data_IF_460542753893
#
_entry.id   IF_460542753893
#
_cell.length_a   1.000
_cell.length_b   1.000
_cell.length_c   1.000
_cell.angle_alpha   90.00
_cell.angle_beta   90.00
_cell.angle_gamma   90.00
#
_symmetry.space_group_name_H-M   'P 1'
#
loop_
_entity.id
_entity.type
_entity.pdbx_description
1 polymer ?
#
# COMPACT_ATOMS: atom_id res chain seq x y z
N UNK A 1 4.80 2.29 -7.54
CA UNK A 1 6.05 1.62 -7.12
C UNK A 1 6.90 0.95 -8.02
N UNK A 2 6.65 -0.70 -7.07
CA UNK A 2 7.04 -1.80 -7.85
C UNK A 2 7.16 -1.85 -8.99
N UNK A 3 6.36 -1.43 -10.12
CA UNK A 3 6.61 -1.71 -11.57
C UNK A 3 7.70 -0.85 -12.18
N UNK A 4 7.91 -0.15 -11.48
CA UNK A 4 8.68 1.27 -12.07
C UNK A 4 9.93 1.14 -11.45
N UNK A 5 10.48 -0.02 -10.03
CA UNK A 5 11.63 -0.03 -9.56
C UNK A 5 12.05 -1.16 -10.65
N UNK A 6 11.10 -2.42 -10.89
CA UNK A 6 11.10 -3.48 -11.51
C UNK A 6 11.96 -3.26 -13.06
N UNK A 7 11.37 -2.31 -13.24
CA UNK A 7 12.13 -1.33 -14.62
C UNK A 7 13.19 -0.78 -14.68
N UNK A 8 13.34 -0.33 -13.63
CA UNK A 8 14.63 0.12 -13.07
C UNK A 8 15.95 -1.16 -12.52
N UNK A 9 15.32 -2.25 -12.71
CA UNK A 9 16.09 -3.47 -12.03
C UNK A 9 16.43 -3.41 -10.52
N UNK A 10 15.59 -2.31 -9.66
CA UNK A 10 16.01 -2.15 -8.14
C UNK A 10 14.78 -3.39 -7.41
N UNK A 11 15.24 -3.89 -6.86
CA UNK A 11 15.13 -5.13 -5.52
C UNK A 11 13.37 -3.85 -4.62
N UNK A 12 12.64 -4.95 -4.47
CA UNK A 12 11.40 -4.39 -4.04
C UNK A 12 10.96 -5.40 -3.00
N UNK A 13 10.73 -5.19 -1.83
CA UNK A 13 9.70 -5.90 -1.22
C UNK A 13 8.75 -5.30 -0.62
N UNK A 14 7.47 -5.81 0.01
CA UNK A 14 6.35 -5.09 0.60
C UNK A 14 6.20 -5.16 1.65
N UNK A 15 6.75 -4.77 2.73
CA UNK A 15 6.38 -4.97 4.41
C UNK A 15 4.69 -5.18 4.49
N UNK A 16 4.30 -5.24 5.64
CA UNK A 16 3.08 -5.25 6.18
C UNK A 16 3.36 -3.82 7.17
N UNK A 17 1.89 -3.33 7.43
CA UNK A 17 1.70 -2.06 7.38
C UNK A 17 2.32 -1.60 8.93
N UNK A 18 3.15 -0.53 9.12
CA UNK A 18 3.93 -0.15 10.37
C UNK A 18 5.27 0.17 9.68
N UNK A 19 6.27 1.08 10.85
CA UNK A 19 7.54 1.16 10.54
C UNK A 19 8.21 0.25 10.67
N UNK A 20 7.67 -0.62 12.27
CA UNK A 20 8.67 -1.58 12.53
C UNK A 20 8.98 -3.26 11.28
N UNK A 21 7.99 -2.98 10.58
CA UNK A 21 7.26 -4.27 9.73
C UNK A 21 8.57 -3.70 8.43
N UNK A 22 8.71 -2.31 8.25
CA UNK A 22 9.74 -1.76 7.17
C UNK A 22 11.11 -1.98 7.58
N UNK A 23 11.58 -1.34 8.96
CA UNK A 23 12.72 -1.64 9.31
C UNK A 23 13.01 -3.50 9.35
N UNK A 24 12.41 -3.82 9.93
CA UNK A 24 12.74 -5.62 9.57
C UNK A 24 12.54 -5.76 8.59
N UNK A 25 12.21 -5.68 7.45
CA UNK A 25 12.37 -6.08 6.02
C UNK A 25 13.79 -5.41 5.22
N UNK A 26 13.85 -3.95 5.85
CA UNK A 26 15.10 -3.83 5.53
C UNK A 26 16.34 -4.60 5.84
N UNK A 27 16.32 -5.06 7.16
CA UNK A 27 17.57 -5.65 8.19
C UNK A 27 17.99 -6.96 7.44
N UNK A 28 16.33 -7.94 7.07
CA UNK A 28 16.44 -9.32 6.50
C UNK A 28 16.65 -9.22 5.40
N UNK A 29 16.91 -8.17 4.11
CA UNK A 29 17.40 -8.16 2.95
C UNK A 29 18.42 -7.16 3.04
N UNK A 30 19.19 -6.44 3.77
CA UNK A 30 20.63 -5.56 3.86
C UNK A 30 20.51 -4.62 3.08
N UNK A 31 19.34 -4.39 3.44
CA UNK A 31 18.74 -2.79 2.63
C UNK A 31 18.48 -1.27 3.60
N UNK A 32 18.90 -0.17 3.30
CA UNK A 32 19.29 0.76 3.68
C UNK A 32 17.85 1.93 3.76
N UNK A 33 17.20 1.72 2.47
CA UNK A 33 16.10 2.56 2.13
C UNK A 33 15.00 1.55 2.26
N UNK A 34 13.59 2.61 3.15
CA UNK A 34 12.13 1.97 2.98
C UNK A 34 11.50 3.16 3.20
N UNK A 35 10.07 2.75 3.59
CA UNK A 35 9.02 3.77 3.68
C UNK A 35 7.78 3.18 3.41
N UNK A 36 6.78 4.08 3.88
CA UNK A 36 5.09 3.78 4.22
C UNK A 36 4.55 4.86 3.32
N UNK A 37 3.39 5.07 2.55
CA UNK A 37 2.27 6.08 2.12
C UNK A 37 1.85 7.06 3.24
N UNK A 38 2.33 6.82 4.19
CA UNK A 38 2.25 7.81 5.57
C UNK A 38 3.00 9.10 5.15
N UNK A 39 4.46 8.85 4.69
CA UNK A 39 5.52 9.74 4.38
C UNK A 39 6.87 9.06 5.19
N UNK A 40 6.13 8.33 6.39
CA UNK A 40 7.76 8.03 7.07
C UNK A 40 8.72 6.98 6.26
N UNK A 41 9.78 7.97 5.93
CA UNK A 41 10.91 7.36 5.25
C UNK A 41 11.96 6.83 5.90
N UNK A 42 12.57 5.74 5.95
CA UNK A 42 13.77 5.28 6.58
C UNK A 42 14.60 5.32 5.27
N UNK A 43 16.02 5.87 6.16
CA UNK A 43 17.87 6.05 5.53
C UNK A 43 18.44 5.49 6.48
N UNK A 44 18.52 3.79 6.31
CA UNK A 44 19.19 3.54 7.59
C UNK A 44 20.99 3.57 7.38
N UNK A 45 21.22 3.89 6.47
CA UNK A 45 22.67 4.55 6.32
C UNK A 45 23.11 5.96 6.74
N UNK A 46 21.96 6.52 7.17
CA UNK A 46 21.65 7.77 7.61
C UNK A 46 21.27 8.42 8.71
N UNK A 47 20.30 7.34 9.38
CA UNK A 47 19.67 7.01 10.61
C UNK A 47 19.51 6.21 11.16
N UNK A 48 19.07 5.72 12.15
CA UNK A 48 18.61 4.17 12.76
C UNK A 48 17.17 4.40 12.82
N UNK A 49 16.95 5.67 12.75
CA UNK A 49 15.11 6.10 12.57
C UNK A 49 14.70 6.71 11.07
N UNK A 50 13.26 6.59 11.21
CA UNK A 50 12.72 7.91 10.30
C UNK A 50 13.24 8.99 10.96
N UNK A 51 13.27 10.10 9.91
CA UNK A 51 14.06 11.62 10.31
C UNK A 51 13.44 12.31 8.74
N UNK A 52 12.67 13.02 9.08
CA UNK A 52 12.02 14.01 7.81
C UNK A 52 12.56 14.85 7.24
N UNK A 53 13.85 15.28 8.18
CA UNK A 53 14.75 16.50 7.90
C UNK A 53 16.18 15.55 6.73
N UNK A 54 16.41 14.54 7.47
CA UNK A 54 17.73 13.91 7.00
C UNK A 54 16.76 13.62 5.64
N UNK A 55 15.76 12.92 5.58
CA UNK A 55 14.78 12.18 4.30
C UNK A 55 14.85 13.94 3.07
N UNK A 56 14.50 14.54 4.23
CA UNK A 56 14.73 16.02 2.90
C UNK A 56 16.13 16.06 2.32
N UNK A 57 16.82 15.85 2.85
CA UNK A 57 18.06 16.21 2.32
C UNK A 57 18.57 15.31 1.46
N UNK A 58 18.23 14.15 1.90
CA UNK A 58 18.69 13.21 0.37
C UNK A 58 17.89 13.48 -0.78
N UNK A 59 16.54 13.68 -0.80
CA UNK A 59 15.63 14.46 -2.01
C UNK A 59 16.59 15.59 -2.41
N UNK A 60 16.95 16.57 -1.89
CA UNK A 60 17.90 17.90 -2.09
C UNK A 60 19.12 17.63 -2.92
N UNK A 61 20.10 16.89 -2.12
CA UNK A 61 21.17 16.45 -2.45
C UNK A 61 21.07 15.63 -3.84
N UNK A 62 19.98 14.99 -4.73
CA UNK A 62 20.00 14.41 -5.69
C UNK A 62 19.49 15.42 -6.33
N UNK A 63 18.53 16.48 -6.14
CA UNK A 63 18.07 17.52 -7.19
C UNK A 63 18.95 18.34 -7.13
N UNK A 64 20.27 18.80 -6.36
CA UNK A 64 21.57 19.48 -6.79
C UNK A 64 22.52 18.71 -7.36
N UNK A 65 22.51 17.40 -7.36
CA UNK A 65 23.30 16.43 -8.07
C UNK A 65 23.37 16.32 -9.29
N UNK A 66 21.89 16.46 -10.25
CA UNK A 66 21.37 15.93 -11.07
C UNK A 66 21.02 17.14 -11.78
N UNK A 67 20.76 18.15 -11.16
CA UNK A 67 20.79 19.57 -11.64
C UNK A 67 19.10 19.64 -12.48
N UNK A 68 17.96 19.10 -11.30
CA UNK A 68 16.88 19.18 -11.93
C UNK A 68 15.93 19.18 -10.86
N UNK A 69 15.24 20.22 -11.06
CA UNK A 69 13.50 20.00 -9.75
C UNK A 69 13.01 18.73 -9.52
N UNK A 70 12.12 18.40 -8.53
CA UNK A 70 11.93 17.81 -7.75
C UNK A 70 10.87 16.85 -9.17
N UNK A 71 9.85 17.66 -9.83
CA UNK A 71 8.55 17.67 -10.87
C UNK A 71 9.40 16.81 -11.61
N UNK A 72 10.84 16.97 -12.14
CA UNK A 72 11.60 16.36 -13.30
C UNK A 72 11.83 15.04 -12.94
N UNK A 73 11.72 14.85 -11.66
CA UNK A 73 12.70 13.73 -11.39
C UNK A 73 11.54 12.91 -11.35
N UNK A 74 10.84 13.22 -10.80
CA UNK A 74 9.20 12.42 -10.70
C UNK A 74 8.48 12.80 -11.76
N UNK A 75 8.67 12.95 -12.69
CA UNK A 75 7.65 13.04 -13.41
C UNK A 75 7.39 11.71 -14.37
N UNK A 76 7.77 10.81 -14.15
CA UNK A 76 7.55 9.02 -15.34
C UNK A 76 7.18 8.73 -14.19
N UNK A 77 7.10 9.14 -12.87
CA UNK A 77 6.49 8.19 -12.13
C UNK A 77 4.62 8.34 -11.55
N UNK A 78 4.30 7.65 -12.49
CA UNK A 78 2.55 7.38 -12.46
C UNK A 78 2.25 6.90 -11.22
N UNK A 79 1.14 7.19 -10.52
CA UNK A 79 0.59 6.48 -8.78
C UNK A 79 -0.80 5.99 -9.98
N UNK A 80 -0.91 5.04 -9.38
CA UNK A 80 -2.17 4.08 -10.00
C UNK A 80 -3.17 4.72 -9.40
N UNK A 81 -4.62 4.62 -9.92
CA UNK A 81 -5.66 4.68 -8.91
C UNK A 81 -5.89 4.03 -7.71
N UNK A 82 -6.03 4.43 -6.40
CA UNK A 82 -6.31 3.70 -5.45
C UNK A 82 -7.67 4.48 -4.94
N UNK A 83 -8.50 3.07 -4.50
CA UNK A 83 -9.81 3.44 -3.72
C UNK A 83 -9.87 3.00 -2.24
N UNK A 84 -10.21 3.56 -1.38
CA UNK A 84 -10.58 2.92 0.26
C UNK A 84 -11.79 3.23 0.49
N UNK A 85 -12.39 1.82 0.92
CA UNK A 85 -13.49 2.30 1.53
C UNK A 85 -14.08 1.44 2.63
N UNK A 86 -14.22 2.49 3.94
CA UNK A 86 -14.50 1.60 5.42
C UNK A 86 -15.53 1.50 5.14
N UNK A 87 -15.97 0.46 5.75
CA UNK A 87 -17.39 -0.30 6.44
C UNK A 87 -17.10 -0.43 7.82
N UNK A 88 -18.06 0.80 8.56
CA UNK A 88 -18.78 0.59 9.63
C UNK A 88 -19.51 -0.75 9.76
N UNK A 89 -19.25 -2.08 11.20
CA UNK A 89 -20.04 -2.80 11.29
C UNK A 89 -20.63 -2.63 12.47
N UNK A 90 -22.07 -3.32 12.78
CA UNK A 90 -22.25 -3.25 14.06
C UNK A 90 -21.10 -3.71 15.94
N UNK A 91 -20.74 -5.06 15.05
CA UNK A 91 -19.66 -5.73 15.79
C UNK A 91 -18.56 -5.76 14.88
N UNK A 92 -17.27 -6.49 16.18
CA UNK A 92 -16.04 -6.61 14.95
C UNK A 92 -16.15 -8.09 14.85
N UNK A 93 -15.70 -7.72 13.12
CA UNK A 93 -15.83 -9.26 12.38
C UNK A 93 -14.37 -9.32 11.48
N UNK A 94 -13.83 -10.54 11.78
CA UNK A 94 -12.50 -10.62 10.88
C UNK A 94 -13.22 -11.66 9.34
N UNK A 95 -13.03 -10.79 8.55
CA UNK A 95 -13.59 -11.15 7.25
C UNK A 95 -12.93 -12.06 6.58
N UNK A 96 -11.53 -12.47 7.00
CA UNK A 96 -10.75 -13.49 6.74
C UNK A 96 -11.51 -14.57 7.35
N UNK A 97 -12.50 -14.94 8.53
CA UNK A 97 -12.63 -16.23 8.85
C UNK A 97 -14.23 -16.42 8.09
N UNK A 98 -14.67 -15.71 7.14
CA UNK A 98 -16.55 -15.50 6.09
C UNK A 98 -15.44 -16.17 4.81
N UNK A 99 -15.98 -17.48 4.39
CA UNK A 99 -15.36 -18.24 3.29
C UNK A 99 -16.24 -17.53 2.06
N UNK A 100 -16.88 -17.26 2.32
CA UNK A 100 -17.77 -16.56 0.90
C UNK A 100 -16.83 -15.25 0.81
N UNK A 101 -16.51 -14.64 1.94
CA UNK A 101 -15.35 -13.15 1.87
C UNK A 101 -14.17 -13.80 0.82
N UNK A 102 -13.30 -14.79 1.69
CA UNK A 102 -12.20 -15.20 1.21
C UNK A 102 -12.07 -15.47 -0.22
N UNK A 103 -13.32 -15.94 -0.96
CA UNK A 103 -13.36 -16.10 -2.42
C UNK A 103 -13.84 -15.04 -3.48
N UNK A 104 -14.29 -13.69 -2.63
CA UNK A 104 -14.47 -12.88 -3.59
C UNK A 104 -13.02 -11.97 -3.63
N UNK A 105 -12.47 -12.04 -2.43
CA UNK A 105 -11.12 -11.74 -2.57
C UNK A 105 -10.04 -12.40 -3.33
N UNK A 106 -10.19 -13.23 -3.36
CA UNK A 106 -9.27 -13.96 -4.08
C UNK A 106 -9.40 -13.65 -5.55
N UNK A 107 -10.42 -14.03 -5.88
CA UNK A 107 -11.07 -13.73 -7.23
C UNK A 107 -10.16 -12.05 -7.77
N UNK A 108 -10.55 -10.95 -6.80
CA UNK A 108 -10.48 -9.63 -6.95
C UNK A 108 -8.24 -9.78 -7.09
N UNK A 109 -8.05 -10.43 -6.44
CA UNK A 109 -6.36 -10.19 -6.74
C UNK A 109 -6.18 -11.31 -7.85
N UNK A 110 -6.62 -12.36 -7.93
CA UNK A 110 -6.40 -12.65 -9.24
C UNK A 110 -6.87 -11.80 -10.89
N UNK A 111 -7.86 -11.84 -10.72
CA UNK A 111 -8.12 -10.49 -11.56
C UNK A 111 -7.39 -8.82 -11.65
N UNK A 112 -6.67 -8.71 -10.56
CA UNK A 112 -5.89 -7.50 -10.54
C UNK A 112 -4.28 -7.94 -10.83
N UNK A 113 -4.28 -9.32 -11.18
CA UNK A 113 -2.45 -9.80 -10.54
C UNK A 113 -1.61 -9.51 -12.25
N UNK A 114 -0.85 -8.86 -12.02
CA UNK A 114 0.26 -7.67 -12.47
C UNK A 114 0.09 -6.49 -12.37
N UNK A 115 -1.04 -6.07 -12.56
CA UNK A 115 -1.40 -4.94 -12.15
C UNK A 115 -1.88 -3.96 -11.40
N UNK A 116 -2.60 -4.99 -10.06
CA UNK A 116 -2.81 -4.19 -8.90
C UNK A 116 -3.01 -5.08 -7.91
N UNK A 117 -3.70 -4.43 -6.42
CA UNK A 117 -3.66 -5.20 -5.79
C UNK A 117 -5.11 -4.74 -4.70
N UNK A 118 -5.54 -5.40 -4.38
CA UNK A 118 -6.43 -5.59 -2.71
C UNK A 118 -6.06 -5.62 -1.58
N UNK A 119 -6.07 -4.92 -0.93
CA UNK A 119 -5.46 -4.84 0.93
C UNK A 119 -7.10 -4.63 1.80
N UNK A 120 -7.50 -5.86 2.35
CA UNK A 120 -8.49 -5.97 3.50
C UNK A 120 -8.13 -6.33 4.85
N UNK A 121 -8.57 -5.22 5.67
CA UNK A 121 -8.14 -5.17 7.34
C UNK A 121 -9.44 -4.62 7.86
N UNK A 122 -9.32 -5.48 9.17
CA UNK A 122 -10.16 -4.52 10.14
C UNK A 122 -9.33 -4.11 10.95
N UNK A 123 -9.84 -2.79 11.95
CA UNK A 123 -9.31 -2.08 12.25
C UNK A 123 -9.11 -2.47 14.12
N UNK A 124 -8.02 -2.26 14.77
CA UNK A 124 -7.69 -2.66 15.94
C UNK A 124 -8.41 -2.23 17.04
N UNK A 125 -9.44 -1.02 16.60
CA UNK A 125 -10.25 -0.29 17.95
C UNK A 125 -11.48 -0.28 17.55
N UNK A 126 -12.13 -0.55 16.19
CA UNK A 126 -13.52 0.30 16.07
C UNK A 126 -13.97 -1.05 14.99
N UNK A 127 -15.29 -1.41 15.14
CA UNK A 127 -15.72 -2.24 14.06
C UNK A 127 -16.08 -2.05 12.74
N UNK A 128 -14.36 -1.93 12.00
CA UNK A 128 -14.56 -1.05 10.56
C UNK A 128 -13.52 -2.32 9.93
N UNK A 129 -14.50 -2.45 8.75
CA UNK A 129 -13.18 -3.32 8.00
C UNK A 129 -12.92 -1.84 6.75
N UNK A 130 -11.75 -2.15 6.60
CA UNK A 130 -11.26 -1.47 5.54
C UNK A 130 -10.77 -2.07 4.39
N UNK A 131 -11.01 -1.95 3.00
CA UNK A 131 -11.55 -2.17 1.78
C UNK A 131 -10.50 -1.70 1.22
N UNK A 132 -9.07 -1.40 0.48
CA UNK A 132 -8.41 -0.89 -0.35
C UNK A 132 -8.18 -1.95 -1.88
N UNK A 133 -8.83 -0.67 -2.90
CA UNK A 133 -7.93 -1.50 -3.90
C UNK A 133 -7.30 -0.82 -5.02
N UNK A 134 -6.31 -1.17 -5.37
CA UNK A 134 -5.07 -0.13 -6.40
C UNK A 134 -5.28 -1.13 -7.89
N UNK A 135 -5.14 -0.24 -8.78
CA UNK A 135 -4.77 -0.49 -9.85
C UNK A 135 -4.93 0.32 -11.35
N UNK A 136 -4.15 -0.33 -12.32
CA UNK A 136 -3.64 1.00 -13.48
C UNK A 136 -5.05 0.98 -14.31
N UNK A 137 -6.80 0.67 -13.51
CA UNK A 137 -7.55 1.55 -14.11
C UNK A 137 -8.34 1.87 -13.25
N UNK A 138 -8.62 3.27 -13.49
CA UNK A 138 -9.81 4.00 -12.73
C UNK A 138 -10.80 3.05 -12.28
N UNK A 139 -11.59 3.20 -13.84
CA UNK A 139 -12.94 2.15 -13.48
C UNK A 139 -13.09 1.02 -12.77
N UNK A 140 -12.41 -0.06 -13.57
CA UNK A 140 -12.26 -1.30 -12.68
C UNK A 140 -11.80 -1.16 -10.59
N UNK A 141 -10.94 -0.50 -10.88
CA UNK A 141 -10.75 -0.45 -9.39
C UNK A 141 -11.88 0.67 -8.35
N UNK A 142 -12.26 1.12 -9.07
CA UNK A 142 -13.88 1.96 -8.41
C UNK A 142 -14.78 0.71 -8.43
N UNK A 143 -15.29 -0.28 -9.29
CA UNK A 143 -16.32 -1.17 -9.16
C UNK A 143 -15.83 -2.09 -8.75
N UNK A 144 -14.70 -2.86 -8.16
CA UNK A 144 -13.85 -3.71 -7.65
C UNK A 144 -13.97 -3.64 -6.12
N UNK A 145 -13.64 -2.21 -6.19
CA UNK A 145 -13.78 -1.68 -4.43
C UNK A 145 -15.10 -1.45 -3.86
N UNK A 146 -15.85 -1.22 -4.53
CA UNK A 146 -17.37 -1.27 -4.50
C UNK A 146 -17.97 -2.80 -4.67
N UNK A 147 -18.05 -3.90 -5.36
CA UNK A 147 -18.68 -4.77 -5.27
C UNK A 147 -18.21 -5.40 -3.73
N UNK A 148 -16.45 -5.36 -3.62
CA UNK A 148 -16.20 -6.05 -2.45
C UNK A 148 -16.54 -5.50 -0.79
N UNK A 149 -16.54 -3.89 -0.69
CA UNK A 149 -17.21 -3.36 0.07
C UNK A 149 -19.03 -3.84 0.27
N UNK A 150 -19.77 -4.17 -0.66
CA UNK A 150 -21.48 -4.72 -0.57
C UNK A 150 -20.99 -6.18 -0.27
N UNK A 151 -20.03 -6.80 -0.76
CA UNK A 151 -19.85 -8.43 -0.38
C UNK A 151 -19.80 -8.12 1.35
N UNK A 152 -18.72 -7.70 2.08
CA UNK A 152 -18.56 -7.26 3.17
C UNK A 152 -19.90 -7.29 3.86
N UNK A 153 -20.57 -5.73 3.52
CA UNK A 153 -21.84 -5.74 4.54
C UNK A 153 -23.08 -6.76 3.87
N UNK A 154 -22.99 -7.56 3.08
CA UNK A 154 -23.96 -8.30 3.16
C UNK A 154 -23.66 -9.72 4.31
N UNK A 155 -22.62 -9.78 4.62
CA UNK A 155 -21.89 -11.00 5.04
C UNK A 155 -22.26 -10.06 6.75
N UNK A 156 -21.90 -9.15 6.96
CA UNK A 156 -22.36 -8.60 8.07
C UNK A 156 -23.66 -8.38 8.83
N UNK A 157 -24.66 -8.49 8.02
CA UNK A 157 -26.25 -8.93 8.49
C UNK A 157 -26.81 -10.10 8.35
N UNK A 158 -26.02 -11.17 8.28
CA UNK A 158 -26.20 -12.53 8.01
C UNK A 158 -25.63 -13.24 9.49
N UNK A 159 -24.57 -12.53 9.63
CA UNK A 159 -23.47 -13.02 11.06
C UNK A 159 -24.17 -12.18 12.12
#
# INVERSE_FOLDING_TARGET
>A
MKLHLKKANVGFVRAKVGDRYVLQALDENGWVTGGEPSGHILTLDKSTTGDAIIAALQVLTVMVEQNKALHELVQDFKLFPQVLVNIRLEQMLDPYSIPALVTEFNKAEEQLKGRGRILVRKSGTEPVIRVMVEGDDEQEVNALAEHLANAVRSQAQVA
#
